data_IF_899490531189
#
_entry.id   IF_899490531189
#
_cell.length_a   1.000
_cell.length_b   1.000
_cell.length_c   1.000
_cell.angle_alpha   90.00
_cell.angle_beta   90.00
_cell.angle_gamma   90.00
#
_symmetry.space_group_name_H-M   'P 1'
#
loop_
_entity.id
_entity.type
_entity.pdbx_description
1 polymer ?
#
# COMPACT_ATOMS: atom_id res chain seq x y z
N UNK A 1 -15.67 5.55 -24.89
CA UNK A 1 -15.50 4.65 -23.74
C UNK A 1 -14.36 5.05 -22.88
N UNK A 2 -14.32 4.65 -21.82
CA UNK A 2 -13.42 4.93 -20.90
C UNK A 2 -12.54 3.64 -20.49
N UNK A 3 -11.35 4.24 -20.07
CA UNK A 3 -10.26 3.35 -19.97
C UNK A 3 -10.85 3.02 -18.59
N UNK A 4 -10.67 1.72 -18.27
CA UNK A 4 -10.61 1.41 -16.30
C UNK A 4 -9.25 1.49 -16.25
N UNK A 5 -9.30 2.39 -15.08
CA UNK A 5 -7.80 2.93 -14.76
C UNK A 5 -7.41 1.62 -13.47
N UNK A 6 -6.59 1.13 -14.03
CA UNK A 6 -5.78 0.07 -13.83
C UNK A 6 -4.34 0.19 -13.03
N UNK A 7 -4.39 -0.31 -11.99
CA UNK A 7 -2.76 0.05 -11.18
C UNK A 7 -1.76 -0.79 -11.84
N UNK A 8 -0.71 -0.36 -11.17
CA UNK A 8 0.54 -0.69 -11.35
C UNK A 8 0.92 -2.01 -10.08
N UNK A 9 0.30 -3.14 -10.32
CA UNK A 9 1.05 -3.46 -9.11
C UNK A 9 2.44 -3.60 -8.39
N UNK A 10 2.38 -3.77 -7.28
CA UNK A 10 3.89 -3.58 -6.34
C UNK A 10 3.44 -4.24 -5.23
N UNK A 11 4.50 -5.53 -5.03
CA UNK A 11 4.65 -6.33 -4.26
C UNK A 11 5.45 -6.27 -3.13
N UNK A 12 5.02 -6.21 -2.16
CA UNK A 12 6.06 -6.12 -1.12
C UNK A 12 5.90 -7.49 0.14
N UNK A 13 6.78 -7.91 0.60
CA UNK A 13 7.08 -8.64 1.84
C UNK A 13 7.82 -7.93 3.09
N UNK A 14 8.30 -6.74 2.75
CA UNK A 14 9.09 -6.03 3.64
C UNK A 14 8.59 -4.44 4.15
N UNK A 15 8.68 -3.44 5.07
CA UNK A 15 8.72 -2.06 4.66
C UNK A 15 9.54 -1.34 4.02
N UNK A 16 8.75 -0.55 2.55
CA UNK A 16 9.33 -0.01 1.49
C UNK A 16 8.32 0.63 0.91
N UNK A 17 8.43 1.81 0.16
CA UNK A 17 7.73 2.49 -0.92
C UNK A 17 6.64 1.67 -1.79
N UNK A 18 5.84 2.19 -1.93
CA UNK A 18 4.83 1.66 -2.87
C UNK A 18 5.12 2.16 -4.21
N UNK A 19 5.05 3.60 -3.85
CA UNK A 19 5.13 4.60 -5.09
C UNK A 19 6.19 5.75 -4.23
N UNK A 20 6.97 6.62 -5.23
CA UNK A 20 7.64 7.58 -4.86
C UNK A 20 7.33 9.31 -5.94
N UNK A 21 5.78 8.86 -6.64
CA UNK A 21 5.69 9.70 -7.35
C UNK A 21 3.91 10.04 -6.81
N UNK A 22 3.05 11.05 -7.35
CA UNK A 22 2.33 11.25 -7.07
C UNK A 22 0.92 10.23 -8.10
N UNK A 23 0.04 10.11 -6.83
CA UNK A 23 -1.02 9.13 -8.20
C UNK A 23 -1.85 8.41 -6.72
N UNK A 24 -2.81 8.00 -7.34
CA UNK A 24 -3.64 7.05 -6.48
C UNK A 24 -3.35 5.45 -6.17
N UNK A 25 -4.01 5.53 -4.69
CA UNK A 25 -3.67 4.16 -4.46
C UNK A 25 -4.71 3.32 -4.48
N UNK A 26 -4.96 2.41 -5.71
CA UNK A 26 -6.12 1.70 -5.52
C UNK A 26 -6.96 0.87 -4.45
N UNK A 27 -5.64 0.25 -3.93
CA UNK A 27 -6.43 -1.29 -3.02
C UNK A 27 -4.79 -1.71 -2.77
N UNK A 28 -5.00 -3.00 -2.32
CA UNK A 28 -4.05 -3.91 -1.96
C UNK A 28 -4.87 -5.13 -1.54
N UNK A 29 -3.69 -5.97 -2.08
CA UNK A 29 -4.19 -7.76 -1.82
C UNK A 29 -3.32 -8.69 -1.24
N UNK A 30 -3.68 -8.79 0.27
CA UNK A 30 -3.03 -9.68 1.24
C UNK A 30 -2.82 -10.97 0.61
N UNK A 31 -1.81 -11.35 0.13
CA UNK A 31 -1.91 -12.96 -0.60
C UNK A 31 -1.26 -13.83 0.66
N UNK A 32 -0.70 -12.90 2.02
CA UNK A 32 -0.23 -14.08 3.09
C UNK A 32 0.45 -13.34 3.86
N UNK A 33 0.16 -13.68 5.02
CA UNK A 33 0.86 -13.14 5.97
C UNK A 33 1.15 -13.38 7.37
N UNK A 34 2.27 -13.39 8.08
CA UNK A 34 2.60 -13.92 9.56
C UNK A 34 1.53 -13.20 10.55
N UNK A 35 1.26 -13.90 11.76
CA UNK A 35 0.02 -13.97 12.37
C UNK A 35 0.59 -12.67 13.36
N UNK A 36 -0.45 -11.89 13.30
CA UNK A 36 0.13 -10.34 14.11
C UNK A 36 0.54 -9.28 13.09
N UNK A 37 0.84 -9.76 12.36
CA UNK A 37 1.49 -8.52 10.79
C UNK A 37 0.64 -7.14 11.23
N UNK A 38 1.20 -6.12 10.88
CA UNK A 38 0.63 -4.84 10.90
C UNK A 38 0.64 -3.73 9.38
N UNK A 39 0.11 -3.20 9.70
CA UNK A 39 0.17 -2.53 7.73
C UNK A 39 -0.07 -0.93 8.63
N UNK A 40 0.76 -0.03 7.78
CA UNK A 40 0.49 1.63 8.10
C UNK A 40 1.15 1.76 6.92
N UNK A 41 0.17 3.26 5.94
CA UNK A 41 0.64 3.72 4.94
C UNK A 41 0.64 5.04 5.37
N UNK A 42 1.73 5.73 5.04
CA UNK A 42 1.82 6.44 5.38
C UNK A 42 1.98 7.82 3.50
N UNK A 43 2.16 9.31 3.89
CA UNK A 43 2.25 9.95 2.77
C UNK A 43 3.79 9.82 2.42
N UNK A 44 4.81 10.03 1.10
CA UNK A 44 5.79 10.33 0.71
C UNK A 44 6.48 8.71 0.35
N UNK A 45 7.73 8.97 0.24
CA UNK A 45 8.44 7.58 -0.47
C UNK A 45 9.62 7.21 0.54
N UNK A 46 9.41 7.43 2.00
CA UNK A 46 10.27 7.38 3.02
C UNK A 46 9.28 7.10 4.10
N UNK A 47 9.98 6.37 5.11
CA UNK A 47 9.57 6.33 6.07
C UNK A 47 9.51 8.00 7.05
N UNK A 48 8.90 7.95 8.12
CA UNK A 48 8.53 9.09 8.65
C UNK A 48 7.09 10.11 8.13
N UNK A 49 6.70 9.78 7.12
CA UNK A 49 5.53 10.36 6.66
C UNK A 49 4.62 10.77 7.20
N UNK A 50 3.62 11.44 7.06
CA UNK A 50 2.17 11.36 7.99
C UNK A 50 1.40 10.18 7.54
N UNK A 51 0.88 9.63 8.62
CA UNK A 51 0.34 8.48 8.01
C UNK A 51 -0.86 8.56 7.29
N UNK A 52 -1.56 8.00 6.70
CA UNK A 52 -2.65 7.45 5.82
C UNK A 52 -3.56 6.89 6.83
N UNK A 53 -3.37 5.23 7.02
CA UNK A 53 -4.19 5.03 8.46
C UNK A 53 -3.32 4.75 9.24
N UNK A 54 -4.37 4.29 10.51
CA UNK A 54 -3.12 4.02 11.42
C UNK A 54 -3.11 2.70 11.44
N UNK A 55 -2.79 2.15 12.75
CA UNK A 55 -1.91 0.71 12.71
C UNK A 55 -2.98 -0.41 12.53
N UNK A 56 -3.34 -1.08 11.00
CA UNK A 56 -4.43 -2.17 10.77
C UNK A 56 -3.52 -3.71 10.71
N UNK A 57 -4.28 -4.49 10.90
CA UNK A 57 -3.96 -6.00 10.69
C UNK A 57 -5.16 -6.31 9.50
N UNK A 58 -4.56 -6.26 8.29
CA UNK A 58 -5.79 -6.84 7.23
C UNK A 58 -5.20 -8.25 7.27
N UNK A 59 -6.80 -8.32 7.06
CA UNK A 59 -7.15 -9.71 6.58
C UNK A 59 -6.35 -10.59 4.90
N UNK A 60 -5.97 -11.58 4.91
CA UNK A 60 -5.76 -12.21 3.23
C UNK A 60 -7.09 -11.61 2.85
N UNK A 61 -6.58 -11.42 1.47
CA UNK A 61 -7.99 -10.92 1.07
C UNK A 61 -7.50 -9.35 -0.19
N UNK A 62 -8.76 -8.84 -0.62
CA UNK A 62 -8.72 -7.52 -1.38
C UNK A 62 -9.21 -6.58 -0.85
N UNK A 63 -8.29 -5.44 -0.44
CA UNK A 63 -8.56 -4.39 0.34
C UNK A 63 -8.53 -3.07 -0.56
N UNK A 64 -9.77 -2.82 -0.69
CA UNK A 64 -10.03 -1.47 -1.40
C UNK A 64 -10.00 0.06 -0.54
N UNK A 65 -9.11 0.65 -1.71
CA UNK A 65 -8.88 2.19 -1.54
C UNK A 65 -8.79 3.09 -2.44
N UNK A 66 -8.84 4.00 -2.13
CA UNK A 66 -9.10 4.93 -3.35
C UNK A 66 -9.12 6.11 -3.01
N UNK A 67 -7.17 6.32 -2.63
CA UNK A 67 -6.59 7.47 -2.23
C UNK A 67 -5.76 8.42 -2.90
N UNK A 68 -6.04 9.87 -3.19
CA UNK A 68 -4.69 10.53 -3.92
C UNK A 68 -3.82 10.52 -3.18
N UNK A 69 -2.31 10.10 -3.40
CA UNK A 69 -1.22 10.34 -2.49
C UNK A 69 0.03 11.57 -3.19
N UNK A 70 -0.24 12.64 -2.81
CA UNK A 70 0.42 14.19 -3.40
C UNK A 70 2.20 13.65 -3.58
N UNK A 71 2.69 12.46 -2.82
CA UNK A 71 4.06 12.86 -2.49
C UNK A 71 4.65 11.03 -3.02
N UNK A 72 3.57 9.77 -3.52
CA UNK A 72 4.07 8.97 -3.40
C UNK A 72 3.31 7.94 -2.25
N UNK A 73 3.80 6.89 -1.44
CA UNK A 73 2.81 5.93 -0.33
C UNK A 73 4.67 4.91 0.18
N UNK A 74 4.30 4.79 1.60
CA UNK A 74 5.02 4.49 2.08
C UNK A 74 4.63 3.22 2.68
N UNK A 75 4.58 1.56 2.41
CA UNK A 75 4.11 0.99 3.36
C UNK A 75 4.81 0.36 4.40
N UNK A 76 4.67 0.74 6.31
CA UNK A 76 5.48 0.37 7.10
C UNK A 76 4.72 -1.13 7.36
N UNK A 77 5.67 -2.24 7.39
CA UNK A 77 5.26 -3.53 7.53
C UNK A 77 5.54 -4.02 8.99
N UNK A 78 4.72 -4.22 10.03
CA UNK A 78 5.68 -4.91 11.49
C UNK A 78 5.30 -6.11 11.41
N UNK A 79 6.37 -6.93 12.20
CA UNK A 79 6.03 -8.53 12.76
C UNK A 79 6.04 -8.95 11.33
N UNK A 80 7.23 -9.06 10.70
CA UNK A 80 7.01 -9.58 8.68
C UNK A 80 7.34 -10.93 9.12
N UNK A 81 7.12 -11.72 7.90
CA UNK A 81 7.24 -10.99 6.71
C UNK A 81 5.68 -11.27 6.60
N UNK A 82 4.87 -10.18 5.60
CA UNK A 82 3.22 -9.73 5.09
C UNK A 82 3.70 -9.85 3.60
N UNK A 83 3.20 -10.74 2.83
CA UNK A 83 3.03 -10.68 1.11
C UNK A 83 1.84 -10.12 0.63
N UNK A 84 2.25 -9.15 -0.02
CA UNK A 84 1.11 -7.89 0.34
C UNK A 84 1.35 -7.01 -0.98
N UNK A 85 0.51 -7.08 -1.91
CA UNK A 85 0.74 -6.68 -3.47
C UNK A 85 -0.31 -5.59 -3.58
N UNK A 86 0.49 -4.70 -4.15
CA UNK A 86 -0.29 -3.16 -3.86
C UNK A 86 -0.65 -2.64 -5.26
N UNK A 87 -1.92 -2.19 -5.63
CA UNK A 87 -2.08 -0.81 -6.84
C UNK A 87 -2.04 0.29 -6.66
N UNK A 88 -1.26 0.91 -7.85
CA UNK A 88 -0.77 2.20 -7.85
C UNK A 88 -1.13 2.35 -8.97
N UNK A 89 -1.77 4.06 -9.58
CA UNK A 89 -2.24 4.34 -10.44
C UNK A 89 -0.93 5.80 -10.70
N UNK A 90 -0.15 5.56 -11.19
CA UNK A 90 0.95 6.80 -11.69
C UNK A 90 0.22 7.90 -11.94
N UNK A 91 0.56 9.08 -11.95
CA UNK A 91 0.23 10.22 -12.75
C UNK A 91 0.86 10.72 -13.43
#
# INVERSE_FOLDING_TARGET
MQAVKSGTPINLSASAAVATRAGTLLGFYVNNKTAGATLVLSHGSVTGGTAITGTITPLIGWHGLDMYCPAGVFATIAVQPMDITFFYAGG
#
